data_IF_665514958975
#
_entry.id   IF_665514958975
#
_cell.length_a   1.000
_cell.length_b   1.000
_cell.length_c   1.000
_cell.angle_alpha   90.00
_cell.angle_beta   90.00
_cell.angle_gamma   90.00
#
_symmetry.space_group_name_H-M   'P 1'
#
loop_
_entity.id
_entity.type
_entity.pdbx_description
1 polymer ?
#
# COMPACT_ATOMS: atom_id res chain seq x y z
N UNK A 1 16.39 17.97 -28.33
CA UNK A 1 15.11 17.01 -28.64
C UNK A 1 15.81 15.21 -27.67
N UNK A 2 17.02 15.20 -28.08
CA UNK A 2 17.07 13.52 -27.17
C UNK A 2 17.16 13.84 -25.45
N UNK A 3 17.51 15.09 -25.08
CA UNK A 3 17.53 14.71 -23.92
C UNK A 3 15.91 14.81 -23.27
N UNK A 4 14.72 15.37 -23.96
CA UNK A 4 13.43 15.27 -23.84
C UNK A 4 12.79 14.11 -23.68
N UNK A 5 13.33 12.96 -24.83
CA UNK A 5 13.22 11.62 -24.94
C UNK A 5 13.36 10.62 -23.80
N UNK A 6 14.93 10.95 -23.22
CA UNK A 6 15.36 10.36 -21.80
C UNK A 6 14.23 10.27 -20.73
N UNK A 7 14.27 11.92 -20.12
CA UNK A 7 12.87 12.25 -19.47
C UNK A 7 11.85 12.03 -19.29
N UNK A 8 10.96 11.59 -20.35
CA UNK A 8 9.59 10.84 -21.17
C UNK A 8 9.94 9.51 -20.49
N UNK A 9 10.78 8.63 -20.89
CA UNK A 9 11.47 7.69 -20.29
C UNK A 9 11.14 7.50 -18.87
N UNK A 10 11.56 8.24 -18.29
CA UNK A 10 12.16 8.47 -16.64
C UNK A 10 10.54 8.68 -16.29
N UNK A 11 9.49 9.75 -16.53
CA UNK A 11 7.87 9.69 -16.47
C UNK A 11 7.51 8.61 -16.46
N UNK A 12 7.59 8.03 -17.53
CA UNK A 12 6.77 6.78 -17.89
C UNK A 12 7.13 5.56 -17.05
N UNK A 13 8.67 5.30 -16.54
CA UNK A 13 8.88 4.51 -15.30
C UNK A 13 8.21 4.56 -13.70
N UNK A 14 8.25 6.42 -13.68
CA UNK A 14 7.63 6.52 -12.24
C UNK A 14 6.12 6.72 -12.04
N UNK A 15 5.90 6.52 -13.26
CA UNK A 15 4.16 6.05 -13.10
C UNK A 15 3.36 5.28 -12.24
N UNK A 16 4.14 3.95 -12.27
CA UNK A 16 3.36 2.73 -11.91
C UNK A 16 3.59 3.47 -10.58
N UNK A 17 5.11 3.60 -10.04
CA UNK A 17 5.23 3.93 -8.53
C UNK A 17 4.38 4.88 -7.73
N UNK A 18 4.67 5.91 -8.83
CA UNK A 18 3.36 6.87 -8.23
C UNK A 18 1.80 6.67 -7.93
N UNK A 19 1.33 5.36 -8.77
CA UNK A 19 -0.58 4.74 -8.83
C UNK A 19 -0.43 3.87 -7.59
N UNK A 20 0.92 3.38 -7.57
CA UNK A 20 1.28 2.24 -6.17
C UNK A 20 0.99 3.03 -4.75
N UNK A 21 1.78 3.89 -5.21
CA UNK A 21 2.09 4.73 -3.50
C UNK A 21 1.20 6.06 -3.08
N UNK A 22 0.01 6.29 -3.99
CA UNK A 22 -1.22 6.87 -4.22
C UNK A 22 -2.31 5.62 -3.24
N UNK A 23 -2.05 4.60 -3.62
CA UNK A 23 -2.74 3.53 -3.09
C UNK A 23 -2.57 3.37 -1.69
N UNK A 24 -1.43 2.82 -1.43
CA UNK A 24 -0.76 2.65 -0.05
C UNK A 24 -0.97 3.98 1.01
N UNK A 25 -0.97 5.18 0.17
CA UNK A 25 -1.53 6.52 1.30
C UNK A 25 -2.98 6.14 1.54
N UNK A 26 -3.69 6.13 0.22
CA UNK A 26 -5.33 5.79 0.78
C UNK A 26 -5.40 4.96 1.34
N UNK A 27 -4.59 3.42 1.74
CA UNK A 27 -4.99 2.87 2.75
C UNK A 27 -4.27 2.72 3.97
N UNK A 28 -3.48 3.95 4.18
CA UNK A 28 -3.20 4.97 5.54
C UNK A 28 -3.86 5.75 6.31
N UNK A 29 -5.40 5.41 5.58
CA UNK A 29 -6.62 6.57 6.35
C UNK A 29 -7.73 5.60 6.80
N UNK A 30 -8.53 6.37 8.01
CA UNK A 30 -9.88 5.54 7.66
C UNK A 30 -10.35 4.67 7.30
N UNK A 31 -10.36 5.55 5.52
CA UNK A 31 -11.55 4.97 4.51
C UNK A 31 -11.29 3.60 4.38
N UNK A 32 -10.14 2.87 4.32
CA UNK A 32 -9.85 1.46 3.84
C UNK A 32 -10.19 0.78 5.35
N UNK A 33 -9.75 0.25 6.29
CA UNK A 33 -10.41 -0.40 7.51
C UNK A 33 -11.63 -0.28 7.96
N UNK A 34 -12.09 1.31 7.75
CA UNK A 34 -13.50 1.44 7.84
C UNK A 34 -14.61 0.20 6.64
N UNK A 35 -14.19 0.76 5.69
CA UNK A 35 -14.96 -0.10 4.65
C UNK A 35 -14.98 -1.58 5.06
N UNK A 36 -13.64 -1.83 5.01
CA UNK A 36 -13.23 -3.55 5.38
C UNK A 36 -13.94 -4.44 6.43
N UNK A 37 -13.91 -3.32 7.96
CA UNK A 37 -14.58 -3.91 9.11
C UNK A 37 -16.03 -4.17 8.93
N UNK A 38 -16.36 -2.97 7.77
CA UNK A 38 -17.59 -3.34 7.67
C UNK A 38 -18.45 -4.12 6.37
N UNK A 39 -17.34 -5.01 6.04
CA UNK A 39 -17.65 -5.85 4.36
C UNK A 39 -18.80 -7.32 5.40
N UNK A 40 -19.52 -7.93 4.85
CA UNK A 40 -19.98 -9.01 5.50
C UNK A 40 -19.46 -10.54 5.91
N UNK A 41 -18.65 -10.20 5.02
CA UNK A 41 -17.58 -11.74 4.88
C UNK A 41 -16.39 -11.11 5.89
N UNK A 42 -16.13 -9.87 6.51
CA UNK A 42 -15.12 -9.87 7.30
C UNK A 42 -14.83 -10.72 8.34
N UNK A 43 -13.90 -12.05 8.75
CA UNK A 43 -14.00 -12.59 9.37
C UNK A 43 -14.42 -12.34 11.32
N UNK A 44 -14.84 -12.90 12.25
CA UNK A 44 -15.07 -12.81 13.29
C UNK A 44 -13.80 -13.27 14.28
N UNK A 45 -13.54 -12.29 15.59
CA UNK A 45 -12.47 -12.61 15.93
C UNK A 45 -13.12 -13.65 17.29
N UNK A 46 -12.38 -14.84 16.80
CA UNK A 46 -12.27 -15.78 17.86
C UNK A 46 -11.80 -15.38 19.48
N UNK A 47 -11.14 -14.33 19.22
CA UNK A 47 -10.96 -13.89 21.01
C UNK A 47 -11.43 -12.90 21.79
N UNK A 48 -13.02 -12.06 20.58
CA UNK A 48 -13.69 -11.61 21.51
C UNK A 48 -13.56 -10.42 20.76
N UNK A 49 -12.67 -9.77 20.29
CA UNK A 49 -13.08 -8.13 19.58
C UNK A 49 -14.28 -8.50 18.75
N UNK A 50 -15.15 -7.50 18.73
CA UNK A 50 -16.32 -6.77 18.03
C UNK A 50 -15.87 -5.88 16.71
N UNK A 51 -16.41 -5.97 15.91
CA UNK A 51 -16.33 -4.71 15.19
C UNK A 51 -15.84 -3.33 15.63
N UNK A 52 -16.77 -3.11 16.95
CA UNK A 52 -16.74 -1.97 17.64
C UNK A 52 -15.52 -1.61 18.11
N UNK A 53 -14.69 -2.84 18.76
CA UNK A 53 -13.23 -2.90 19.13
C UNK A 53 -12.34 -2.50 18.31
N UNK A 54 -12.69 -3.88 16.89
CA UNK A 54 -11.28 -2.82 15.81
C UNK A 54 -11.65 -1.74 15.05
N UNK A 55 -12.92 -1.20 15.50
CA UNK A 55 -13.08 0.52 15.19
C UNK A 55 -12.69 1.34 15.98
N UNK A 56 -12.33 1.11 16.84
CA UNK A 56 -11.71 1.26 18.54
C UNK A 56 -10.45 1.49 18.54
N UNK A 57 -10.16 -0.06 18.00
CA UNK A 57 -8.19 0.35 18.26
C UNK A 57 -7.44 0.28 16.65
N UNK A 58 -8.04 -0.05 15.91
CA UNK A 58 -6.92 -0.33 14.87
C UNK A 58 -6.67 1.40 14.19
N UNK A 59 -7.44 2.66 14.37
CA UNK A 59 -7.18 3.66 14.17
C UNK A 59 -5.34 3.71 14.30
N UNK A 60 -4.93 3.58 16.42
CA UNK A 60 -4.12 3.97 16.59
C UNK A 60 -2.68 3.32 15.94
N UNK A 61 -2.92 1.97 15.51
CA UNK A 61 -2.00 1.28 15.32
C UNK A 61 -1.83 2.48 13.35
N UNK A 62 -2.59 2.26 12.48
CA UNK A 62 -2.60 2.85 11.64
C UNK A 62 -2.25 4.27 11.60
N UNK A 63 -2.83 5.40 12.30
CA UNK A 63 -1.91 6.55 12.74
C UNK A 63 -0.25 6.41 13.45
N UNK A 64 -0.35 5.38 14.14
CA UNK A 64 1.32 5.12 14.28
C UNK A 64 2.09 5.38 13.02
N UNK A 65 1.90 4.51 11.68
CA UNK A 65 2.46 4.45 10.72
C UNK A 65 2.92 5.62 9.90
N UNK A 66 1.88 6.81 10.21
CA UNK A 66 2.11 8.32 10.02
C UNK A 66 2.24 9.10 10.49
N UNK A 67 2.26 9.34 11.80
CA UNK A 67 2.42 10.31 12.86
C UNK A 67 4.20 10.34 12.83
N UNK A 68 4.71 11.17 13.88
CA UNK A 68 6.26 11.72 14.24
C UNK A 68 6.47 10.57 16.02
N UNK A 69 5.34 9.79 16.38
CA UNK A 69 5.68 9.38 17.71
C UNK A 69 6.37 8.30 17.72
N UNK A 70 7.10 8.13 18.97
CA UNK A 70 7.77 6.84 19.13
C UNK A 70 7.00 5.75 19.38
N UNK A 71 7.22 4.33 19.70
CA UNK A 71 6.57 2.83 20.35
C UNK A 71 5.62 3.22 21.54
N UNK A 72 6.30 4.01 22.41
CA UNK A 72 5.47 4.32 23.29
C UNK A 72 4.07 4.88 22.92
N UNK A 73 3.74 5.39 21.45
CA UNK A 73 2.16 6.04 21.53
C UNK A 73 1.05 4.49 21.34
N UNK A 74 1.97 3.11 20.98
CA UNK A 74 1.22 2.30 21.31
C UNK A 74 1.27 1.54 22.74
N UNK A 75 2.78 1.39 23.05
CA UNK A 75 2.56 0.87 24.19
C UNK A 75 2.27 1.00 25.36
N UNK A 76 1.75 2.12 25.89
CA UNK A 76 1.05 2.88 26.43
C UNK A 76 -0.63 2.43 26.24
N UNK A 77 -0.70 1.96 25.67
CA UNK A 77 -1.88 1.94 25.39
C UNK A 77 -2.87 0.60 26.02
N UNK A 78 -3.81 0.52 27.12
CA UNK A 78 -4.24 -0.50 27.58
C UNK A 78 -5.67 -0.97 27.49
N UNK A 79 -6.35 -2.41 27.62
CA UNK A 79 -7.59 -2.86 27.73
C UNK A 79 -8.41 -1.83 29.06
N UNK A 80 -9.78 -2.43 29.02
CA UNK A 80 -10.13 -1.72 30.14
C UNK A 80 -10.19 -2.46 31.48
N UNK A 81 -9.25 -3.33 31.48
CA UNK A 81 -8.92 -3.85 32.76
C UNK A 81 -7.49 -3.56 33.00
N UNK A 82 -7.05 -2.79 32.13
CA UNK A 82 -5.59 -2.13 32.62
C UNK A 82 -4.30 -2.96 32.11
N UNK A 83 -5.16 -4.45 31.25
CA UNK A 83 -3.66 -4.70 30.60
C UNK A 83 -3.01 -4.04 29.64
N UNK A 84 -1.60 -4.82 29.16
CA UNK A 84 -1.42 -3.77 27.47
C UNK A 84 -1.95 -4.05 26.13
N UNK A 85 -2.66 -3.34 25.41
CA UNK A 85 -3.20 -3.52 24.26
C UNK A 85 -2.53 -4.35 23.43
N UNK A 86 -0.93 -4.57 23.76
CA UNK A 86 -0.03 -4.49 22.72
C UNK A 86 1.06 -5.51 23.34
N UNK A 87 1.62 -6.46 22.97
CA UNK A 87 2.83 -7.29 23.72
C UNK A 87 4.35 -6.46 22.90
N UNK A 88 5.26 -6.74 23.87
CA UNK A 88 6.61 -6.56 23.20
C UNK A 88 7.16 -6.68 22.02
N UNK A 89 6.71 -8.07 21.31
CA UNK A 89 6.72 -8.37 20.07
C UNK A 89 5.70 -7.79 19.08
N UNK A 90 4.89 -7.10 19.51
CA UNK A 90 3.96 -6.57 18.41
C UNK A 90 4.02 -5.36 18.53
N UNK A 91 4.66 -4.68 19.47
CA UNK A 91 5.61 -3.53 19.50
C UNK A 91 6.79 -2.98 18.43
N UNK A 92 7.84 -4.01 19.03
CA UNK A 92 8.90 -4.26 18.24
C UNK A 92 8.14 -4.27 16.25
N UNK A 93 7.72 -5.13 16.01
CA UNK A 93 6.97 -5.26 14.77
C UNK A 93 6.37 -4.27 14.41
N UNK A 94 5.63 -3.35 14.90
CA UNK A 94 5.27 -2.47 14.50
C UNK A 94 5.82 -1.39 14.50
N UNK A 95 6.92 -1.27 15.26
CA UNK A 95 8.04 0.13 14.78
C UNK A 95 9.06 -0.62 13.35
N UNK A 96 8.96 -2.29 13.16
CA UNK A 96 9.59 -2.35 11.55
C UNK A 96 8.58 -2.52 10.76
N UNK A 97 7.53 -2.14 10.95
CA UNK A 97 6.68 -1.60 10.04
C UNK A 97 6.52 -0.06 9.59
N UNK A 98 6.69 0.77 10.77
CA UNK A 98 7.01 1.99 10.54
C UNK A 98 7.98 2.44 9.93
N UNK A 99 8.84 1.79 9.90
CA UNK A 99 10.43 2.11 9.22
C UNK A 99 9.89 2.00 7.45
N UNK A 100 9.51 0.68 7.06
CA UNK A 100 9.14 0.11 5.76
C UNK A 100 8.22 1.38 5.17
N UNK A 101 6.89 1.55 5.68
CA UNK A 101 6.37 2.59 5.80
C UNK A 101 6.60 3.95 5.49
N UNK A 102 7.70 4.32 6.55
CA UNK A 102 8.46 5.78 6.24
C UNK A 102 9.15 5.73 5.14
N UNK A 103 10.11 4.79 4.76
CA UNK A 103 10.56 4.79 3.33
C UNK A 103 9.88 4.13 2.41
N UNK A 104 9.14 4.01 2.33
CA UNK A 104 7.91 3.74 0.81
C UNK A 104 7.37 5.36 0.86
N UNK A 105 7.10 5.97 2.15
CA UNK A 105 6.32 7.14 1.34
C UNK A 105 7.23 7.89 0.90
N UNK A 106 8.20 8.30 2.01
CA UNK A 106 9.43 8.95 1.14
C UNK A 106 9.81 8.59 0.00
N UNK A 107 9.90 7.44 -0.71
CA UNK A 107 10.21 7.30 -2.28
C UNK A 107 8.94 7.47 -3.01
N UNK A 108 7.62 7.67 -2.53
CA UNK A 108 6.79 8.36 -3.08
C UNK A 108 6.82 9.55 -3.29
N UNK A 109 6.94 10.70 -1.88
CA UNK A 109 7.36 11.96 -2.62
C UNK A 109 8.58 12.50 -3.35
N UNK A 110 9.50 11.81 -3.44
CA UNK A 110 10.77 11.81 -4.18
C UNK A 110 9.92 12.36 -5.42
N UNK A 111 8.98 10.57 -5.80
CA UNK A 111 8.60 10.18 -6.76
C UNK A 111 7.50 11.39 -7.61
N UNK A 112 7.07 12.29 -6.96
CA UNK A 112 5.79 12.99 -7.27
C UNK A 112 6.42 13.77 -7.36
N UNK A 113 7.62 14.61 -6.19
CA UNK A 113 8.49 15.55 -6.66
C UNK A 113 9.32 16.15 -7.80
N UNK A 114 9.97 14.72 -8.66
CA UNK A 114 10.18 14.64 -9.67
C UNK A 114 9.42 14.91 -10.57
N UNK A 115 7.86 13.95 -10.79
CA UNK A 115 7.10 13.94 -11.59
C UNK A 115 6.54 15.66 -11.85
N UNK A 116 6.82 16.28 -10.58
CA UNK A 116 6.29 17.65 -10.81
C UNK A 116 7.37 18.91 -11.61
N UNK A 117 8.72 18.48 -10.72
CA UNK A 117 9.96 19.31 -11.81
C UNK A 117 9.52 18.84 -13.10
N UNK A 118 9.53 17.77 -13.45
CA UNK A 118 9.53 17.36 -15.16
C UNK A 118 8.21 18.43 -15.94
N UNK A 119 6.92 17.97 -14.83
CA UNK A 119 5.92 18.82 -15.69
C UNK A 119 6.31 19.77 -16.21
N UNK A 120 7.08 21.08 -14.62
CA UNK A 120 7.41 22.49 -14.50
C UNK A 120 8.16 22.24 -16.23
N UNK A 121 9.07 21.61 -15.63
CA UNK A 121 10.47 21.75 -17.07
C UNK A 121 9.94 21.09 -18.51
N UNK A 122 8.76 20.83 -18.86
CA UNK A 122 8.40 20.26 -20.32
C UNK A 122 6.97 21.68 -20.31
N UNK A 123 6.69 22.26 -19.40
CA UNK A 123 5.17 23.46 -19.38
C UNK A 123 6.31 24.78 -19.65
N UNK A 124 7.58 24.81 -19.12
CA UNK A 124 8.51 25.73 -19.85
C UNK A 124 8.79 26.18 -21.39
N UNK A 125 8.86 24.42 -21.58
CA UNK A 125 9.37 24.32 -22.86
C UNK A 125 8.63 24.32 -23.94
N UNK A 126 7.07 24.52 -23.52
CA UNK A 126 5.78 24.52 -24.81
C UNK A 126 5.76 22.78 -25.20
N UNK A 127 6.18 21.71 -24.87
CA UNK A 127 6.50 20.48 -24.78
C UNK A 127 5.83 19.66 -23.86
N UNK A 128 4.67 20.21 -23.10
CA UNK A 128 3.19 19.93 -22.29
C UNK A 128 2.72 18.50 -22.65
N UNK A 129 2.73 18.39 -24.25
CA UNK A 129 2.15 17.01 -25.02
C UNK A 129 3.07 16.05 -25.34
N UNK A 130 4.30 16.03 -24.78
CA UNK A 130 5.26 14.96 -24.77
C UNK A 130 5.18 14.37 -23.36
N UNK A 131 4.84 15.31 -22.23
CA UNK A 131 4.72 14.97 -21.17
C UNK A 131 3.33 14.04 -20.51
N UNK A 132 2.52 14.16 -21.32
CA UNK A 132 1.25 13.83 -21.51
C UNK A 132 0.74 12.74 -22.37
N UNK A 133 1.89 12.20 -23.25
CA UNK A 133 2.31 10.71 -23.68
C UNK A 133 3.44 9.89 -23.55
N UNK A 134 4.32 10.91 -22.50
CA UNK A 134 4.74 9.80 -20.97
C UNK A 134 4.26 9.30 -19.60
N UNK A 135 3.03 10.18 -19.67
CA UNK A 135 2.03 9.71 -18.58
C UNK A 135 1.20 8.35 -18.88
N UNK A 136 0.65 8.38 -20.40
CA UNK A 136 0.21 7.67 -20.96
C UNK A 136 0.06 6.42 -20.84
N UNK A 137 1.67 6.46 -21.74
CA UNK A 137 2.49 5.62 -21.37
C UNK A 137 3.02 4.42 -20.18
N UNK A 138 3.25 5.02 -18.96
CA UNK A 138 3.29 4.85 -17.90
C UNK A 138 1.90 4.52 -17.53
N UNK A 139 0.96 4.84 -18.04
CA UNK A 139 -0.75 4.54 -17.63
C UNK A 139 -0.45 2.77 -18.13
N UNK A 140 -0.14 2.32 -19.49
CA UNK A 140 -0.29 1.42 -20.10
C UNK A 140 0.93 0.66 -19.54
N UNK A 141 2.22 1.13 -18.98
CA UNK A 141 2.88 0.01 -18.22
C UNK A 141 2.66 -0.33 -16.81
N UNK A 142 1.68 0.33 -16.37
CA UNK A 142 1.11 0.34 -15.19
C UNK A 142 -0.21 -1.14 -15.32
N UNK A 143 -1.26 -1.19 -16.38
CA UNK A 143 -1.91 -1.80 -17.08
C UNK A 143 -0.95 -3.77 -17.27
N UNK A 144 0.05 -2.88 -17.62
CA UNK A 144 0.90 -4.41 -17.88
C UNK A 144 1.63 -4.88 -17.20
N UNK A 145 1.94 -4.04 -15.80
CA UNK A 145 2.19 -4.69 -14.66
C UNK A 145 1.72 -5.30 -14.10
N UNK A 146 0.10 -5.07 -13.78
CA UNK A 146 -1.05 -5.25 -13.08
C UNK A 146 -1.65 -6.81 -13.41
N UNK A 147 -1.95 -7.09 -15.07
CA UNK A 147 -2.45 -7.72 -15.58
C UNK A 147 -1.33 -9.04 -15.46
N UNK A 148 -0.07 -8.46 -15.37
CA UNK A 148 0.80 -9.69 -15.48
C UNK A 148 0.89 -10.59 -14.05
N UNK A 149 0.89 -9.67 -13.02
CA UNK A 149 0.82 -9.76 -11.45
C UNK A 149 -0.19 -10.90 -11.46
N UNK A 150 -1.77 -10.32 -11.70
CA UNK A 150 -3.08 -10.91 -11.61
C UNK A 150 -2.72 -12.18 -12.37
N UNK A 151 -2.36 -12.51 -13.76
CA UNK A 151 -2.24 -13.92 -14.23
C UNK A 151 -1.18 -14.58 -13.42
N UNK A 152 -0.07 -14.32 -13.16
CA UNK A 152 0.85 -14.92 -11.73
C UNK A 152 0.22 -15.77 -10.53
N UNK A 153 -0.38 -14.40 -10.25
CA UNK A 153 -1.03 -15.15 -8.79
C UNK A 153 -2.60 -15.38 -9.43
N UNK A 154 -3.47 -15.95 -10.43
CA UNK A 154 -4.29 -16.42 -10.69
C UNK A 154 -4.01 -18.06 -11.44
N UNK A 155 -2.79 -18.23 -11.88
CA UNK A 155 -1.87 -19.37 -12.27
C UNK A 155 -1.44 -19.97 -10.58
N UNK A 156 -0.98 -18.88 -9.53
CA UNK A 156 -0.40 -19.69 -8.69
C UNK A 156 -1.20 -20.19 -7.53
N UNK A 157 -2.90 -19.65 -7.83
CA UNK A 157 -3.85 -20.22 -6.67
C UNK A 157 -4.29 -21.57 -7.36
N UNK A 158 -4.08 -21.69 -8.54
CA UNK A 158 -4.54 -23.11 -9.09
C UNK A 158 -3.50 -24.15 -8.72
N UNK A 159 -2.09 -24.15 -8.63
CA UNK A 159 -1.06 -24.67 -7.91
C UNK A 159 -0.76 -24.72 -6.34
N UNK A 160 -1.09 -23.65 -5.48
CA UNK A 160 -1.47 -23.53 -4.33
C UNK A 160 -2.46 -22.79 -3.79
N UNK A 161 -3.50 -23.20 -2.76
CA UNK A 161 -4.61 -22.86 -2.02
C UNK A 161 -3.84 -22.14 -1.22
N UNK A 162 -1.83 -21.74 -0.90
CA UNK A 162 -2.21 -21.29 0.27
C UNK A 162 -0.97 -19.91 -0.16
N UNK A 163 -1.50 -19.71 -1.72
CA UNK A 163 -0.39 -18.88 -2.25
C UNK A 163 -0.08 -17.63 -1.72
N UNK A 164 -1.47 -16.76 -0.74
CA UNK A 164 -1.37 -15.71 -0.33
C UNK A 164 -0.28 -16.11 0.88
N UNK A 165 -0.33 -16.86 1.44
CA UNK A 165 0.78 -17.13 2.59
C UNK A 165 2.05 -16.96 2.42
N UNK A 166 2.36 -17.55 0.77
CA UNK A 166 3.81 -17.63 0.82
C UNK A 166 3.95 -16.67 0.23
N UNK A 167 3.49 -15.53 -0.67
CA UNK A 167 3.45 -14.21 -0.95
C UNK A 167 3.64 -13.48 0.38
N UNK A 168 3.08 -13.45 1.47
CA UNK A 168 2.98 -12.88 2.57
C UNK A 168 4.02 -12.89 3.27
N UNK A 169 4.28 -14.65 3.06
CA UNK A 169 5.46 -14.33 4.42
C UNK A 169 7.06 -14.35 3.27
N UNK A 170 7.08 -14.14 1.92
CA UNK A 170 7.93 -13.53 1.08
C UNK A 170 8.03 -12.39 1.54
N UNK A 171 7.23 -12.19 1.54
CA UNK A 171 6.98 -10.30 1.35
C UNK A 171 8.06 -9.98 3.11
N UNK A 172 7.47 -10.42 4.07
CA UNK A 172 7.79 -10.23 5.44
C UNK A 172 9.42 -10.72 5.41
N UNK A 173 9.52 -11.71 4.69
CA UNK A 173 11.40 -11.99 4.76
C UNK A 173 12.40 -11.00 4.21
N UNK A 174 11.60 -9.79 2.91
CA UNK A 174 12.09 -9.04 2.88
C UNK A 174 12.55 -7.54 3.65
N UNK A 175 11.60 -7.56 4.77
CA UNK A 175 11.99 -6.69 5.38
C UNK A 175 11.99 -7.08 7.37
N UNK A 176 11.39 -7.85 7.42
CA UNK A 176 11.60 -8.30 9.33
C UNK A 176 12.63 -9.58 9.18
N UNK A 177 13.41 -9.64 10.20
CA UNK A 177 14.06 -10.70 10.55
C UNK A 177 13.39 -12.01 11.51
N UNK A 178 13.88 -13.19 10.45
CA UNK A 178 13.50 -14.04 10.82
C UNK A 178 11.74 -14.15 11.23
N UNK A 179 11.38 -14.96 12.49
CA UNK A 179 9.95 -14.93 12.69
C UNK A 179 9.39 -13.54 13.62
N UNK A 180 10.17 -12.94 13.74
CA UNK A 180 10.00 -11.37 14.36
C UNK A 180 8.26 -10.94 14.01
N UNK A 181 7.65 -11.35 13.22
CA UNK A 181 6.60 -10.71 12.13
C UNK A 181 5.23 -12.06 12.59
N UNK A 182 5.51 -13.11 13.55
CA UNK A 182 4.47 -14.11 13.75
C UNK A 182 4.43 -13.93 14.84
N UNK A 183 2.61 -13.89 15.30
CA UNK A 183 1.98 -14.10 16.72
C UNK A 183 1.14 -14.91 17.02
N UNK A 184 0.76 -15.28 18.06
CA UNK A 184 -0.29 -16.09 18.58
C UNK A 184 -1.75 -15.66 17.93
N UNK A 185 -2.80 -16.53 17.66
CA UNK A 185 -3.84 -16.29 17.44
C UNK A 185 -4.28 -15.05 18.37
N UNK A 186 -4.26 -15.11 19.41
CA UNK A 186 -4.85 -14.95 20.50
C UNK A 186 -4.17 -12.85 20.59
N UNK A 187 -3.31 -12.74 19.76
CA UNK A 187 -2.39 -11.31 20.00
C UNK A 187 -2.95 -9.87 19.33
N UNK A 188 -3.21 -8.92 19.56
CA UNK A 188 -4.03 -8.09 19.81
C UNK A 188 -4.05 -7.39 17.99
N UNK A 189 -2.36 -7.42 17.57
CA UNK A 189 -2.31 -6.91 16.03
C UNK A 189 -3.15 -7.74 15.01
N UNK A 190 -2.86 -9.13 14.94
CA UNK A 190 -3.21 -9.63 13.78
C UNK A 190 -5.20 -10.33 14.25
N UNK A 191 -5.45 -9.89 15.79
CA UNK A 191 -6.92 -9.85 15.78
C UNK A 191 -7.45 -8.62 15.31
N UNK A 192 -6.74 -7.65 15.03
CA UNK A 192 -7.36 -6.32 14.31
C UNK A 192 -7.22 -6.26 12.99
N UNK A 193 -5.96 -6.95 12.39
CA UNK A 193 -5.55 -7.01 11.00
C UNK A 193 -5.15 -8.47 10.68
N UNK A 194 -6.01 -9.19 10.54
CA UNK A 194 -6.17 -10.79 9.96
C UNK A 194 -5.95 -11.21 8.86
N UNK A 195 -5.30 -12.06 8.33
CA UNK A 195 -4.84 -12.35 7.29
C UNK A 195 -6.04 -12.06 6.11
N UNK A 196 -6.81 -11.83 6.56
CA UNK A 196 -8.53 -11.39 4.99
C UNK A 196 -8.10 -9.53 4.80
N UNK A 197 -7.40 -9.17 6.06
CA UNK A 197 -7.58 -7.68 5.95
C UNK A 197 -6.09 -7.31 4.96
N UNK A 198 -5.03 -8.00 4.97
CA UNK A 198 -4.23 -8.02 4.50
C UNK A 198 -3.87 -8.29 2.94
N UNK A 199 -5.28 -9.62 2.46
CA UNK A 199 -5.54 -9.54 0.80
C UNK A 199 -6.66 -8.64 0.55
N UNK A 200 -7.38 -7.87 1.49
CA UNK A 200 -8.35 -7.19 0.87
C UNK A 200 -7.29 -5.91 0.33
N UNK A 201 -6.35 -5.74 1.75
CA UNK A 201 -5.74 -4.89 1.39
C UNK A 201 -4.43 -4.43 -0.43
N UNK A 202 -4.02 -5.73 -0.36
CA UNK A 202 -3.26 -6.03 -1.42
C UNK A 202 -3.70 -5.93 -3.04
N UNK A 203 -5.30 -6.57 -2.57
CA UNK A 203 -6.35 -6.39 -3.94
C UNK A 203 -6.76 -4.78 -4.14
N UNK A 204 -7.30 -3.37 -3.16
CA UNK A 204 -7.62 -2.98 -2.98
C UNK A 204 -6.24 -1.98 -3.56
N UNK A 205 -4.73 -2.13 -3.49
CA UNK A 205 -3.60 -1.51 -3.87
C UNK A 205 -3.40 -1.98 -5.43
N UNK A 206 -3.96 -3.18 -5.81
CA UNK A 206 -4.01 -3.39 -7.56
C UNK A 206 -5.72 -2.55 -8.01
N UNK A 207 -6.53 -2.33 -7.49
CA UNK A 207 -7.70 -1.79 -8.34
C UNK A 207 -7.30 -0.62 -8.32
N UNK A 208 -6.78 0.50 -7.31
CA UNK A 208 -6.40 1.73 -7.10
C UNK A 208 -5.47 2.07 -8.18
N UNK A 209 -4.72 1.24 -8.25
CA UNK A 209 -3.22 1.71 -9.10
C UNK A 209 -3.76 1.21 -10.47
N UNK A 210 -5.20 0.05 -10.89
CA UNK A 210 -5.28 -0.44 -12.63
C UNK A 210 -6.17 0.61 -12.86
N UNK A 211 -6.96 1.21 -12.09
CA UNK A 211 -7.81 2.15 -12.48
C UNK A 211 -7.21 3.47 -12.85
N UNK A 212 -5.91 4.11 -12.25
CA UNK A 212 -5.05 4.71 -12.10
C UNK A 212 -4.36 4.97 -13.11
N UNK A 213 -3.68 3.53 -14.05
CA UNK A 213 -3.22 3.21 -14.49
C UNK A 213 -3.95 3.39 -16.55
N UNK A 214 -5.37 3.16 -16.38
CA UNK A 214 -7.10 2.74 -17.34
C UNK A 214 -6.93 4.45 -17.46
N UNK A 215 -6.86 5.07 -16.35
CA UNK A 215 -7.62 6.64 -16.31
C UNK A 215 -5.96 7.48 -17.39
N UNK A 216 -4.64 7.55 -17.10
CA UNK A 216 -4.02 7.47 -17.78
C UNK A 216 -4.01 7.23 -19.47
N UNK A 217 -3.75 6.10 -19.36
CA UNK A 217 -3.54 4.97 -20.57
C UNK A 217 -4.62 5.77 -21.61
N UNK A 218 -6.48 5.84 -20.95
CA UNK A 218 -6.99 6.15 -21.91
C UNK A 218 -7.65 7.29 -21.90
N UNK A 219 -7.61 8.37 -20.71
CA UNK A 219 -8.32 9.67 -20.61
C UNK A 219 -7.24 10.73 -20.97
N UNK A 220 -5.84 10.55 -21.60
CA UNK A 220 -5.03 11.26 -22.26
C UNK A 220 -5.48 11.26 -23.83
N UNK A 221 -6.00 10.23 -24.12
CA UNK A 221 -5.18 9.92 -25.74
C UNK A 221 -6.04 10.97 -26.41
N UNK A 222 -7.25 11.64 -26.09
CA UNK A 222 -7.56 12.82 -26.85
C UNK A 222 -6.16 14.29 -26.86
N UNK A 223 -5.50 14.03 -26.04
CA UNK A 223 -4.14 15.13 -25.99
C UNK A 223 -3.34 14.27 -26.81
N UNK A 224 -3.02 13.36 -26.73
CA UNK A 224 -1.72 12.74 -27.56
C UNK A 224 -1.86 12.24 -28.86
N UNK A 225 -3.15 12.12 -29.39
CA UNK A 225 -3.33 12.27 -31.16
C UNK A 225 -2.70 13.24 -32.05
#
# INVERSE_FOLDING_TARGET
>A
MKHFHILSHIISLLTPLALIGLALRILLTPLFYTIEYNMPYFPEDTYGFTKQDRLKYAPYAVDYLINNEDISYLGDLTFEDGSPLYNETELSHMQDVKEVITGSLTAWYITLAILLILLILFYKNNNLTEYLIALQRGGWWMIGLALSLAFIAGAGILLNPDIFWTFFSGFHAIFFEGDSWLFYYSDTLIRLFPIRFWQDAVIAIAIIALGGGLSLALGLKRFTE
#
